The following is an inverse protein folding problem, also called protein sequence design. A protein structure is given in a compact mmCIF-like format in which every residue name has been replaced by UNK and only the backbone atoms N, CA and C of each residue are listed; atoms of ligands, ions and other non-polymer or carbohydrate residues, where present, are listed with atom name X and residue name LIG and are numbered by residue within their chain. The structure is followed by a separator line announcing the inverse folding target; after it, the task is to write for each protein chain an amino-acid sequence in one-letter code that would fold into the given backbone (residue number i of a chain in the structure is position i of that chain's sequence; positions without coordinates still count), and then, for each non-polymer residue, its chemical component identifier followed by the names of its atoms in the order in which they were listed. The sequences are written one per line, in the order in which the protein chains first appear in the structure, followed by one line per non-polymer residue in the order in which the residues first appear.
data_IF_435748228959
#
_entry.id   IF_435748228959
#
_cell.length_a   1.000
_cell.length_b   1.000
_cell.length_c   1.000
_cell.angle_alpha   90.00
_cell.angle_beta   90.00
_cell.angle_gamma   90.00
#
_symmetry.space_group_name_H-M   'P 1'
#
loop_
_entity.id
_entity.type
_entity.pdbx_description
1 polymer ?
#
# COMPACT_ATOMS: atom_id res chain seq x y z
N UNK A 1 10.99 12.51 -10.99
CA UNK A 1 12.20 12.36 -10.35
C UNK A 1 12.77 11.76 -11.90
N UNK A 2 14.11 11.98 -11.99
CA UNK A 2 14.52 11.69 -13.38
C UNK A 2 14.30 10.28 -14.05
N UNK A 3 13.82 10.00 -15.49
CA UNK A 3 13.57 8.99 -15.73
C UNK A 3 14.72 7.91 -15.79
N UNK A 4 16.15 8.71 -15.98
CA UNK A 4 17.65 8.25 -16.43
C UNK A 4 17.49 7.44 -15.01
N UNK A 5 16.91 7.68 -13.50
CA UNK A 5 17.55 6.66 -12.65
C UNK A 5 16.67 5.58 -12.61
N UNK A 6 15.42 5.51 -13.14
CA UNK A 6 14.58 4.28 -13.12
C UNK A 6 15.30 3.26 -14.01
N UNK A 7 15.83 4.32 -15.32
CA UNK A 7 16.67 3.18 -16.33
C UNK A 7 17.71 2.31 -16.01
N UNK A 8 18.53 3.55 -15.14
CA UNK A 8 19.74 2.73 -14.63
C UNK A 8 19.34 1.68 -13.66
N UNK A 9 18.27 1.61 -13.05
CA UNK A 9 17.99 0.71 -11.91
C UNK A 9 17.28 -0.76 -12.82
N UNK A 10 16.83 -0.68 -13.74
CA UNK A 10 16.30 -1.59 -14.75
C UNK A 10 17.79 -2.20 -15.65
N UNK A 11 18.64 -1.06 -16.10
CA UNK A 11 19.91 -1.53 -16.67
C UNK A 11 20.99 -2.03 -15.53
N UNK A 12 20.51 -2.65 -14.15
CA UNK A 12 21.06 -2.89 -12.82
C UNK A 12 22.58 -2.05 -13.21
N UNK A 13 22.38 -0.63 -13.37
CA UNK A 13 23.65 0.31 -13.03
C UNK A 13 23.81 0.91 -11.65
N UNK A 14 24.84 1.07 -10.80
CA UNK A 14 25.12 1.42 -9.26
C UNK A 14 24.26 1.03 -8.55
N UNK A 15 23.28 -0.05 -8.77
CA UNK A 15 22.33 -0.99 -7.35
C UNK A 15 23.13 -1.21 -6.55
N UNK A 16 22.97 -1.03 -5.43
CA UNK A 16 23.69 -1.21 -4.20
C UNK A 16 22.50 -1.93 -3.28
N UNK A 17 21.68 -2.03 -3.01
CA UNK A 17 20.46 -3.16 -2.17
C UNK A 17 19.63 -4.02 -3.22
N UNK A 18 19.37 -5.00 -2.82
CA UNK A 18 18.71 -5.97 -3.06
C UNK A 18 17.12 -6.10 -2.45
N UNK A 19 16.09 -5.52 -3.03
CA UNK A 19 14.43 -6.02 -2.07
C UNK A 19 14.02 -7.57 -2.70
N UNK A 20 14.06 -8.29 -2.00
CA UNK A 20 12.79 -9.43 -1.65
C UNK A 20 11.65 -8.98 -1.10
N UNK A 21 11.00 -9.47 -2.29
CA UNK A 21 9.06 -9.35 -2.22
C UNK A 21 9.01 -11.11 -2.56
N UNK A 22 8.80 -11.90 -2.00
CA UNK A 22 8.64 -12.98 -1.98
C UNK A 22 10.13 -13.66 -2.38
N UNK A 23 9.82 -14.74 -3.27
CA UNK A 23 10.86 -15.15 -4.06
C UNK A 23 11.40 -13.90 -5.31
N UNK A 24 10.90 -12.84 -5.80
CA UNK A 24 11.30 -11.79 -6.45
C UNK A 24 11.98 -10.77 -6.23
N UNK A 25 13.49 -10.58 -6.73
CA UNK A 25 14.75 -10.06 -6.34
C UNK A 25 14.34 -8.60 -7.45
N UNK A 26 14.64 -7.28 -6.57
CA UNK A 26 14.58 -6.23 -6.72
C UNK A 26 15.97 -5.25 -7.12
N UNK A 27 16.66 -5.59 -7.88
CA UNK A 27 17.73 -4.71 -7.83
C UNK A 27 17.62 -2.94 -7.95
N UNK A 28 17.84 -2.23 -6.87
CA UNK A 28 17.83 -0.79 -6.45
C UNK A 28 18.82 -0.17 -6.02
N UNK A 29 18.79 1.26 -5.46
CA UNK A 29 19.46 2.44 -5.78
C UNK A 29 19.27 2.93 -3.92
N UNK A 30 19.70 2.71 -2.80
CA UNK A 30 20.07 3.08 -1.43
C UNK A 30 19.24 4.51 -1.19
N UNK A 31 20.06 5.53 -1.99
CA UNK A 31 19.91 6.66 -1.76
C UNK A 31 18.91 6.96 -2.60
N UNK A 32 18.16 6.52 -3.39
CA UNK A 32 16.84 6.65 -4.62
C UNK A 32 15.76 6.37 -2.96
N UNK A 33 15.65 5.03 -2.52
CA UNK A 33 14.75 4.79 -1.62
C UNK A 33 14.90 5.59 -0.32
N UNK A 34 15.69 5.82 0.27
CA UNK A 34 16.09 6.69 1.35
C UNK A 34 15.63 8.29 1.37
N UNK A 35 15.85 8.62 -0.15
CA UNK A 35 14.92 9.94 -1.06
C UNK A 35 13.89 10.27 -0.45
N UNK A 36 13.24 9.18 -0.77
CA UNK A 36 11.43 8.85 -1.80
C UNK A 36 10.41 8.08 0.03
N UNK A 37 11.25 7.15 0.78
CA UNK A 37 10.76 6.62 1.76
C UNK A 37 11.51 6.65 2.79
N UNK A 38 10.73 6.86 4.30
CA UNK A 38 11.21 7.49 5.84
C UNK A 38 11.66 5.86 6.00
N UNK A 39 10.80 5.19 5.67
CA UNK A 39 11.07 3.65 6.13
C UNK A 39 12.56 3.19 5.76
N UNK A 40 12.64 3.31 4.36
CA UNK A 40 14.03 2.80 3.83
C UNK A 40 15.20 4.06 4.15
N UNK A 41 14.63 5.67 4.35
CA UNK A 41 16.10 5.90 5.19
C UNK A 41 16.33 5.64 6.69
N UNK A 42 15.10 5.53 7.62
CA UNK A 42 16.06 5.29 9.03
C UNK A 42 16.50 3.92 8.90
N UNK A 43 15.75 2.79 7.88
CA UNK A 43 16.18 1.40 7.78
C UNK A 43 18.04 1.66 7.61
N UNK A 44 18.20 1.98 6.25
CA UNK A 44 19.31 2.64 5.62
C UNK A 44 20.86 2.95 6.80
N UNK A 45 19.87 4.30 7.56
CA UNK A 45 20.92 4.85 8.56
C UNK A 45 21.57 4.06 9.59
N UNK A 46 20.26 3.31 10.22
CA UNK A 46 20.90 2.38 11.18
C UNK A 46 21.46 0.78 10.54
N UNK A 47 22.02 0.74 9.16
CA UNK A 47 22.38 -0.26 9.50
C UNK A 47 23.75 -0.01 8.85
N UNK A 48 24.01 1.25 8.15
CA UNK A 48 25.46 1.19 7.85
C UNK A 48 27.00 0.67 8.11
N UNK A 49 26.40 0.05 9.18
CA UNK A 49 27.77 -0.58 9.76
C UNK A 49 28.54 -1.71 8.69
N UNK A 50 27.17 -2.55 8.11
CA UNK A 50 27.73 -3.63 7.35
C UNK A 50 27.60 -3.83 5.95
N UNK A 51 28.52 -3.87 5.15
CA UNK A 51 28.92 -4.78 3.67
C UNK A 51 28.59 -3.99 2.25
N UNK A 52 29.25 -4.12 1.40
CA UNK A 52 28.45 -4.36 -0.07
C UNK A 52 27.01 -5.21 -0.32
N UNK A 53 25.94 -4.63 -1.17
CA UNK A 53 25.22 -5.58 -1.49
C UNK A 53 24.54 -5.93 -0.38
N UNK A 54 23.52 -5.70 0.75
CA UNK A 54 22.39 -6.16 1.58
C UNK A 54 21.26 -6.48 0.55
N UNK A 55 20.69 -7.68 0.82
CA UNK A 55 19.80 -8.45 0.03
C UNK A 55 18.67 -8.21 1.69
N UNK A 56 17.48 -7.48 0.93
CA UNK A 56 16.51 -6.99 2.47
C UNK A 56 15.10 -8.05 2.04
N UNK A 57 14.66 -9.29 2.77
CA UNK A 57 13.76 -9.18 2.64
C UNK A 57 12.31 -8.23 3.36
N UNK A 58 11.20 -8.38 2.57
CA UNK A 58 9.92 -7.82 2.82
C UNK A 58 9.07 -8.69 2.55
N UNK A 59 8.60 -9.44 3.82
CA UNK A 59 7.62 -10.80 3.24
C UNK A 59 6.45 -10.64 3.46
N UNK A 60 6.00 -9.06 4.17
CA UNK A 60 4.30 -8.60 4.24
C UNK A 60 3.65 -8.38 3.03
N UNK A 61 4.37 -7.70 1.99
CA UNK A 61 4.22 -7.29 0.48
C UNK A 61 4.34 -8.18 -0.27
N UNK A 62 3.56 -8.72 -1.37
CA UNK A 62 2.90 -9.46 -2.29
C UNK A 62 4.56 -8.83 -3.49
N UNK A 63 5.01 -9.79 -4.39
CA UNK A 63 6.16 -9.28 -5.21
C UNK A 63 5.40 -8.02 -6.47
N UNK A 64 4.34 -8.39 -6.84
CA UNK A 64 3.53 -7.31 -8.31
C UNK A 64 2.93 -6.00 -7.21
N UNK A 65 2.97 -6.13 -5.95
CA UNK A 65 2.83 -4.60 -5.06
C UNK A 65 4.10 -4.60 -5.02
N UNK A 66 4.89 -5.32 -4.27
CA UNK A 66 6.31 -4.63 -4.29
C UNK A 66 7.06 -3.89 -5.70
N UNK A 67 6.87 -4.36 -6.80
CA UNK A 67 7.16 -3.95 -8.01
C UNK A 67 6.79 -2.34 -8.61
N UNK A 68 5.37 -2.04 -8.13
CA UNK A 68 4.53 -1.08 -8.00
C UNK A 68 5.21 0.01 -7.10
N UNK A 69 5.28 -0.17 -6.07
CA UNK A 69 5.84 0.40 -4.93
C UNK A 69 7.34 0.78 -5.49
N UNK A 70 7.90 0.36 -6.05
CA UNK A 70 9.31 0.38 -6.66
C UNK A 70 9.27 1.33 -7.88
N UNK A 71 8.35 1.18 -8.13
CA UNK A 71 8.12 1.91 -9.72
C UNK A 71 7.65 3.07 -9.39
N UNK A 72 7.04 3.46 -8.38
CA UNK A 72 6.15 4.62 -7.72
C UNK A 72 7.65 5.70 -7.26
N UNK A 73 8.58 4.96 -6.18
CA UNK A 73 9.56 5.30 -5.65
C UNK A 73 10.41 6.09 -6.39
N UNK A 74 10.53 5.64 -8.16
CA UNK A 74 11.37 6.36 -8.89
C UNK A 74 10.76 7.21 -9.59
N UNK A 75 9.39 7.10 -9.81
CA UNK A 75 8.97 7.85 -11.39
C UNK A 75 8.19 9.07 -9.97
N UNK A 76 7.43 9.15 -8.87
CA UNK A 76 6.39 9.56 -8.30
C UNK A 76 5.09 9.40 -8.71
N UNK A 77 4.97 7.92 -9.96
CA UNK A 77 3.55 7.67 -10.21
C UNK A 77 3.48 6.55 -10.10
N UNK A 78 1.73 6.41 -9.78
CA UNK A 78 1.62 4.33 -9.16
C UNK A 78 0.16 4.26 -10.29
N UNK A 79 0.17 3.21 -10.90
CA UNK A 79 -1.28 2.70 -11.83
C UNK A 79 -1.94 1.95 -10.69
N UNK A 80 -2.73 2.96 -10.04
CA UNK A 80 -3.64 2.11 -8.99
C UNK A 80 -5.17 1.81 -9.74
N UNK A 81 -5.63 0.51 -9.44
CA UNK A 81 -6.72 -0.36 -9.91
C UNK A 81 -7.32 -0.77 -8.83
N UNK A 82 -8.98 -1.06 -9.00
CA UNK A 82 -9.56 -1.47 -8.10
C UNK A 82 -8.86 -2.82 -7.00
N UNK A 83 -8.21 -3.69 -8.29
CA UNK A 83 -7.64 -5.20 -7.63
C UNK A 83 -6.34 -5.15 -6.43
N UNK A 84 -5.61 -3.67 -6.59
CA UNK A 84 -4.66 -3.22 -6.22
C UNK A 84 -5.05 -2.21 -5.23
N UNK A 85 -5.42 -1.67 -4.83
CA UNK A 85 -5.47 -0.67 -4.23
C UNK A 85 -5.71 -0.91 -2.68
N UNK A 86 -6.08 -1.78 -2.40
CA UNK A 86 -6.34 -2.21 -0.42
C UNK A 86 -4.96 -2.94 -0.11
N UNK A 87 -4.04 -3.19 -0.85
CA UNK A 87 -3.02 -4.29 -1.22
C UNK A 87 -1.68 -3.02 -1.10
N UNK A 88 -2.37 -1.78 -1.92
CA UNK A 88 -0.93 -1.28 -1.88
C UNK A 88 -1.29 -0.02 -0.61
N UNK A 89 -2.62 0.17 -0.22
CA UNK A 89 -2.82 0.89 1.13
C UNK A 89 -2.05 0.37 1.96
N UNK A 90 -2.25 -1.09 2.51
CA UNK A 90 -1.65 -1.91 3.87
C UNK A 90 0.18 -1.77 3.12
N UNK A 91 0.88 -1.97 2.22
CA UNK A 91 1.86 -1.25 1.60
C UNK A 91 2.46 -0.19 2.26
N UNK A 92 1.89 0.71 1.84
CA UNK A 92 2.00 2.84 1.94
C UNK A 92 1.90 2.73 3.33
N UNK A 93 0.76 2.16 3.93
CA UNK A 93 1.12 2.12 5.98
C UNK A 93 2.64 1.47 6.29
N UNK A 94 2.96 0.34 5.78
CA UNK A 94 3.73 -0.24 6.54
C UNK A 94 4.86 0.15 5.89
N UNK A 95 5.66 0.90 4.82
CA UNK A 95 6.32 1.71 4.17
C UNK A 95 6.53 3.46 5.14
N UNK A 96 5.39 3.74 5.34
CA UNK A 96 5.40 5.01 5.79
C UNK A 96 5.37 6.04 4.89
N UNK A 97 4.88 5.50 3.67
CA UNK A 97 4.33 6.72 2.32
C UNK A 97 3.01 7.42 2.88
N UNK A 98 3.01 8.39 3.85
CA UNK A 98 2.17 9.77 3.80
C UNK A 98 1.30 9.61 2.64
N UNK A 99 1.84 10.33 1.59
CA UNK A 99 1.39 11.08 0.74
C UNK A 99 0.21 10.16 -0.23
N UNK A 100 0.80 8.90 -0.20
CA UNK A 100 0.85 7.70 -1.25
C UNK A 100 -0.78 7.30 -0.75
N UNK A 101 -0.63 7.07 0.98
CA UNK A 101 -1.87 6.55 1.42
C UNK A 101 -3.33 7.65 1.63
N UNK A 102 -2.62 8.77 1.43
CA UNK A 102 -4.04 9.71 1.32
C UNK A 102 -4.32 9.50 -0.29
N UNK A 103 -3.69 9.60 -1.14
CA UNK A 103 -4.28 9.08 -2.68
C UNK A 103 -5.00 8.16 -2.46
N UNK A 104 -5.01 7.21 -2.12
CA UNK A 104 -5.26 5.67 -2.39
C UNK A 104 -6.23 6.18 -0.90
N UNK A 105 -6.52 6.51 0.05
CA UNK A 105 -7.60 6.81 0.28
C UNK A 105 -8.78 7.36 -0.62
N UNK A 106 -8.58 8.48 -0.90
CA UNK A 106 -9.50 9.06 -1.68
C UNK A 106 -9.78 8.16 -2.84
N UNK A 107 -8.70 7.38 -3.74
CA UNK A 107 -9.47 6.54 -4.52
C UNK A 107 -10.59 5.67 -4.05
N UNK A 108 -10.09 4.98 -2.68
CA UNK A 108 -10.81 3.88 -2.32
C UNK A 108 -12.14 4.43 -1.96
N UNK A 109 -12.36 5.96 -1.65
CA UNK A 109 -13.70 6.71 -1.35
C UNK A 109 -14.65 6.65 -2.66
N UNK A 110 -13.89 6.66 -3.85
CA UNK A 110 -14.31 7.01 -4.94
C UNK A 110 -15.24 5.47 -5.39
N UNK A 111 -14.51 4.31 -5.22
CA UNK A 111 -15.06 2.91 -4.84
C UNK A 111 -15.65 2.09 -4.63
N UNK A 112 -15.70 2.47 -3.64
CA UNK A 112 -16.95 1.57 -2.55
C UNK A 112 -18.01 0.97 -3.26
N UNK A 113 -18.01 -0.29 -2.64
CA UNK A 113 -19.16 -1.60 -3.32
C UNK A 113 -19.62 -1.83 -2.99
N UNK A 114 -20.82 -3.01 -2.91
CA UNK A 114 -21.03 -4.16 -2.27
C UNK A 114 -19.84 -5.15 -1.75
N UNK A 115 -19.43 -5.59 -2.76
CA UNK A 115 -18.17 -6.39 -2.72
C UNK A 115 -16.95 -6.52 -1.60
N UNK A 116 -17.01 -4.79 -1.85
CA UNK A 116 -15.59 -4.34 -0.73
C UNK A 116 -16.19 -3.05 0.11
N UNK A 117 -17.42 -3.30 0.75
CA UNK A 117 -17.44 -2.51 1.32
C UNK A 117 -17.18 -2.75 2.72
N UNK A 118 -17.22 -3.86 3.41
CA UNK A 118 -16.77 -4.62 4.54
C UNK A 118 -15.39 -4.62 4.52
N UNK A 119 -14.77 -4.91 3.74
CA UNK A 119 -13.07 -5.13 4.12
C UNK A 119 -12.66 -3.51 3.82
N UNK A 120 -13.09 -2.68 3.31
CA UNK A 120 -12.96 -1.15 3.54
C UNK A 120 -12.94 -0.90 4.74
N UNK A 121 -14.32 -0.94 5.35
CA UNK A 121 -14.44 -0.49 6.51
C UNK A 121 -13.88 -1.44 7.85
N UNK A 122 -13.24 -2.36 7.61
CA UNK A 122 -11.81 -2.87 8.76
C UNK A 122 -10.86 -2.16 8.42
N UNK A 123 -10.20 -2.14 7.10
CA UNK A 123 -9.01 -1.18 6.37
C UNK A 123 -9.44 -0.13 7.28
N UNK A 124 -9.75 0.49 6.73
CA UNK A 124 -10.21 2.40 7.24
C UNK A 124 -9.66 2.29 8.54
N UNK A 125 -10.14 1.57 9.43
CA UNK A 125 -10.34 1.12 11.04
C UNK A 125 -8.87 1.40 11.55
N UNK A 126 -8.15 0.23 10.32
CA UNK A 126 -7.12 -0.42 11.26
C UNK A 126 -5.77 0.59 10.81
N UNK A 127 -6.08 1.32 9.45
CA UNK A 127 -4.92 2.28 9.03
C UNK A 127 -5.53 3.82 9.53
N UNK A 128 -6.70 4.38 10.36
CA UNK A 128 -7.66 5.34 10.44
C UNK A 128 -7.62 6.07 9.93
N UNK A 129 -7.70 6.03 8.89
CA UNK A 129 -8.92 6.52 7.98
C UNK A 129 -10.38 7.30 8.02
N UNK A 130 -10.09 8.16 8.31
CA UNK A 130 -11.81 8.95 8.67
C UNK A 130 -12.46 9.33 8.18
N UNK A 131 -11.83 9.88 6.38
CA UNK A 131 -13.30 10.08 5.41
C UNK A 131 -13.58 8.01 4.96
N UNK A 132 -12.48 7.23 4.63
CA UNK A 132 -13.00 6.52 4.00
C UNK A 132 -14.07 5.87 5.31
N UNK A 133 -13.52 5.57 6.40
CA UNK A 133 -14.59 5.11 7.53
C UNK A 133 -16.07 5.55 7.08
N UNK A 134 -15.88 7.10 7.19
CA UNK A 134 -17.38 7.78 7.25
C UNK A 134 -17.98 7.49 5.97
N UNK A 135 -17.42 7.32 4.67
CA UNK A 135 -18.21 7.04 2.98
C UNK A 135 -18.59 5.21 2.99
N UNK A 136 -17.65 4.62 3.48
CA UNK A 136 -18.46 3.23 4.00
C UNK A 136 -19.20 3.16 4.60
N UNK A 137 -19.09 3.67 5.45
CA UNK A 137 -20.17 3.40 6.86
C UNK A 137 -21.66 3.77 6.48
N UNK A 138 -21.51 5.19 5.30
CA UNK A 138 -22.38 5.55 4.92
C UNK A 138 -22.98 4.50 3.55
N UNK A 139 -21.92 4.13 2.58
CA UNK A 139 -22.55 3.34 1.58
C UNK A 139 -22.91 2.23 2.52
N UNK A 140 -22.41 1.51 3.63
CA UNK A 140 -22.68 -0.30 4.53
C UNK A 140 -24.49 0.36 4.52
N UNK A 141 -24.88 1.55 5.15
CA UNK A 141 -26.47 1.86 5.54
C UNK A 141 -27.31 2.54 4.39
N UNK A 142 -26.83 2.82 3.17
CA UNK A 142 -27.85 2.79 2.03
C UNK A 142 -27.77 1.46 0.97
N UNK A 143 -26.98 0.82 1.34
CA UNK A 143 -26.88 -0.42 0.64
C UNK A 143 -27.07 -2.09 1.75
N UNK A 144 -27.31 -1.75 2.91
CA UNK A 144 -27.19 -2.79 3.57
C UNK A 144 -27.66 -4.21 3.25
N UNK A 145 -28.76 -3.91 2.32
CA UNK A 145 -29.54 -5.45 1.87
C UNK A 145 -28.86 -6.21 0.60
N UNK A 146 -27.66 -5.45 0.11
CA UNK A 146 -27.02 -5.70 -1.24
C UNK A 146 -25.84 -6.34 -0.44
N UNK A 147 -25.25 -5.99 0.76
CA UNK A 147 -23.93 -6.08 1.54
C UNK A 147 -24.17 -7.41 1.85
N UNK A 148 -25.46 -7.54 2.80
CA UNK A 148 -25.77 -8.93 3.69
C UNK A 148 -26.02 -10.19 2.78
N UNK A 149 -26.19 -9.87 1.23
CA UNK A 149 -26.42 -10.92 0.48
C UNK A 149 -25.44 -11.46 -0.27
N UNK A 150 -24.03 -10.34 -0.45
CA UNK A 150 -22.29 -10.28 -0.73
C UNK A 150 -21.97 -11.55 0.33
N UNK A 151 -22.21 -11.42 1.52
CA UNK A 151 -22.01 -12.70 2.70
C UNK A 151 -20.77 -12.76 3.44
N UNK A 152 -20.22 -11.92 3.28
CA UNK A 152 -19.16 -11.52 4.13
C UNK A 152 -19.40 -10.75 5.12
N UNK A 153 -20.02 -10.93 6.51
CA UNK A 153 -20.25 -9.88 7.49
C UNK A 153 -19.48 -10.01 8.99
N UNK A 154 -18.19 -10.67 8.97
CA UNK A 154 -16.91 -10.99 9.83
C UNK A 154 -16.55 -10.26 10.42
N UNK A 155 -16.41 -8.88 9.66
CA UNK A 155 -15.41 -8.21 9.96
C UNK A 155 -16.10 -7.03 10.39
N UNK A 156 -17.82 -6.50 10.50
CA UNK A 156 -18.63 -5.70 10.99
C UNK A 156 -18.22 -5.98 12.56
N UNK A 157 -18.57 -4.61 13.10
CA UNK A 157 -18.19 -4.49 14.70
C UNK A 157 -20.14 -4.27 14.90
N UNK A 158 -20.24 -4.68 16.30
CA UNK A 158 -21.34 -4.46 17.20
C UNK A 158 -21.97 -2.98 16.35
N UNK A 159 -21.34 -1.81 16.49
CA UNK A 159 -21.97 -0.71 16.02
C UNK A 159 -22.22 -0.25 14.63
N UNK A 160 -21.53 -0.93 13.82
CA UNK A 160 -21.97 -1.46 12.40
C UNK A 160 -23.37 -1.84 11.90
N UNK A 161 -23.53 -2.58 13.26
CA UNK A 161 -25.13 -3.11 12.99
C UNK A 161 -26.06 -2.55 13.66
N UNK A 162 -26.32 -1.48 14.53
CA UNK A 162 -27.12 -0.84 14.90
C UNK A 162 -27.85 0.20 13.31
N UNK A 163 -26.86 0.21 12.15
CA UNK A 163 -27.46 1.02 11.01
C UNK A 163 -28.39 0.09 10.54
N UNK A 164 -28.46 -1.13 10.45
CA UNK A 164 -28.73 -2.14 9.99
C UNK A 164 -30.57 -2.80 10.37
N UNK A 165 -30.18 -2.85 11.76
CA UNK A 165 -31.72 -3.01 12.51
C UNK A 165 -32.42 -2.36 12.46
#
# INVERSE_FOLDING_TARGET
MSNSLYQMRTEEEFVDVVLLFGERKFPCHKVVLASTCEYFHRMFLAGMQESSSAEIAINEIESDIGELIIGYLYSGTLDTTEENAQRLLAASEMLLLGDLKEKLEEFLCDHIQAANCVSLLSLSRLYKLQELIKDAQNYLNSHCQEILNEGDLVELQEDDLVGIL
#
